data_IF_923066698433
#
_entry.id   IF_923066698433
#
_cell.length_a   1.000
_cell.length_b   1.000
_cell.length_c   1.000
_cell.angle_alpha   90.00
_cell.angle_beta   90.00
_cell.angle_gamma   90.00
#
_symmetry.space_group_name_H-M   'P 1'
#
loop_
_entity.id
_entity.type
_entity.pdbx_description
1 polymer ?
#
# COMPACT_ATOMS: atom_id res chain seq x y z
N UNK A 1 14.94 8.58 4.04
CA UNK A 1 13.78 8.26 3.45
C UNK A 1 13.47 7.02 2.34
N UNK A 2 14.81 6.05 2.48
CA UNK A 2 14.60 4.94 1.62
C UNK A 2 13.98 3.86 2.54
N UNK A 3 14.53 3.93 4.13
CA UNK A 3 13.28 2.79 4.83
C UNK A 3 12.18 3.19 4.93
N UNK A 4 11.12 4.40 4.79
CA UNK A 4 9.93 4.60 4.44
C UNK A 4 9.32 4.31 3.33
N UNK A 5 9.99 4.01 2.17
CA UNK A 5 9.52 3.69 0.55
C UNK A 5 9.70 1.81 0.71
N UNK A 6 10.90 1.41 1.17
CA UNK A 6 10.97 -0.07 1.32
C UNK A 6 9.57 -0.48 2.21
N UNK A 7 9.37 -0.07 3.43
CA UNK A 7 7.71 -0.08 4.30
C UNK A 7 6.68 0.21 3.30
N UNK A 8 6.78 0.98 2.85
CA UNK A 8 5.43 1.59 1.68
C UNK A 8 5.18 0.45 0.90
N UNK A 9 6.20 0.02 0.44
CA UNK A 9 6.10 -1.15 -0.64
C UNK A 9 5.76 -2.30 -0.04
N UNK A 10 6.49 -2.85 0.99
CA UNK A 10 5.39 -4.01 1.67
C UNK A 10 4.23 -4.30 2.10
N UNK A 11 3.56 -2.63 2.85
CA UNK A 11 2.38 -2.34 3.03
C UNK A 11 1.85 -2.74 1.76
N UNK A 12 1.71 -2.57 0.88
CA UNK A 12 1.13 -2.08 -0.45
C UNK A 12 0.76 -3.95 0.04
N UNK A 13 1.47 -4.92 -0.19
CA UNK A 13 0.92 -6.18 -0.67
C UNK A 13 0.50 -7.16 1.09
N UNK A 14 0.77 -5.83 1.89
CA UNK A 14 0.58 -6.89 3.56
C UNK A 14 -1.36 -6.13 4.12
N UNK A 15 -1.25 -4.90 3.47
CA UNK A 15 -2.24 -3.88 3.69
C UNK A 15 -4.20 -4.92 3.39
N UNK A 16 -3.97 -5.40 1.83
CA UNK A 16 -5.19 -6.39 1.33
C UNK A 16 -4.95 -7.44 1.96
N UNK A 17 -3.79 -8.67 2.17
CA UNK A 17 -3.68 -9.65 2.67
C UNK A 17 -4.26 -9.37 3.99
N UNK A 18 -4.10 -8.23 5.42
CA UNK A 18 -4.64 -8.05 6.64
C UNK A 18 -5.98 -7.73 6.30
N UNK A 19 -6.51 -6.96 5.40
CA UNK A 19 -7.92 -6.70 5.24
C UNK A 19 -8.84 -8.30 4.96
N UNK A 20 -8.00 -8.76 4.36
CA UNK A 20 -8.54 -10.36 4.54
C UNK A 20 -8.65 -11.13 5.12
N UNK A 21 -8.12 -11.14 5.73
CA UNK A 21 -7.71 -12.10 7.08
C UNK A 21 -9.13 -11.28 7.97
N UNK A 22 -9.32 -10.00 7.76
CA UNK A 22 -10.22 -9.43 8.79
C UNK A 22 -11.26 -9.71 8.49
N UNK A 23 -11.92 -9.69 7.06
CA UNK A 23 -13.08 -10.07 6.78
C UNK A 23 -13.39 -11.84 7.01
N UNK A 24 -12.60 -12.31 6.44
CA UNK A 24 -12.22 -13.54 7.05
C UNK A 24 -12.57 -14.29 8.44
N UNK A 25 -11.97 -13.70 9.63
CA UNK A 25 -12.08 -13.55 10.69
C UNK A 25 -13.88 -13.12 11.15
N UNK A 26 -13.82 -11.79 10.53
CA UNK A 26 -15.53 -11.60 10.99
C UNK A 26 -16.98 -12.53 10.70
N UNK A 27 -15.96 -13.12 9.26
CA UNK A 27 -17.20 -14.11 8.64
C UNK A 27 -17.48 -15.61 9.75
N UNK A 28 -15.92 -15.53 10.44
CA UNK A 28 -16.10 -17.03 11.15
C UNK A 28 -16.61 -16.62 12.62
N UNK A 29 -16.45 -15.35 13.35
CA UNK A 29 -16.93 -15.20 14.59
C UNK A 29 -18.35 -14.23 14.91
N UNK A 30 -18.47 -13.95 13.92
CA UNK A 30 -19.59 -12.71 13.78
C UNK A 30 -20.68 -12.97 12.34
N UNK A 31 -21.04 -13.90 12.30
CA UNK A 31 -22.07 -13.50 10.96
C UNK A 31 -23.22 -13.04 11.35
N UNK A 32 -23.26 -11.71 11.16
CA UNK A 32 -24.15 -10.27 11.25
C UNK A 32 -23.87 -9.01 11.53
N UNK A 33 -22.72 -8.77 12.24
CA UNK A 33 -22.25 -7.30 13.02
C UNK A 33 -20.95 -7.48 11.70
N UNK A 34 -21.05 -6.25 11.71
CA UNK A 34 -19.58 -5.28 10.56
C UNK A 34 -18.40 -5.00 11.76
N UNK A 35 -18.07 -4.87 12.60
CA UNK A 35 -17.21 -4.76 13.46
C UNK A 35 -15.81 -4.28 12.92
N UNK A 36 -15.60 -5.04 11.79
CA UNK A 36 -14.25 -4.76 11.11
C UNK A 36 -14.11 -3.32 9.63
N UNK A 37 -15.42 -2.62 10.00
CA UNK A 37 -15.86 -1.35 9.15
C UNK A 37 -14.66 -0.54 9.70
N UNK A 38 -14.34 -0.13 10.28
CA UNK A 38 -13.61 0.64 10.93
C UNK A 38 -12.25 0.97 10.29
N UNK A 39 -11.50 -0.63 11.33
CA UNK A 39 -10.45 -1.08 10.42
C UNK A 39 -10.48 -1.65 9.43
N UNK A 40 -11.25 -1.35 8.28
CA UNK A 40 -11.07 -1.56 7.15
C UNK A 40 -10.95 -0.72 6.17
N UNK A 41 -11.41 0.31 6.68
CA UNK A 41 -11.57 2.00 6.30
C UNK A 41 -10.11 2.44 6.57
N UNK A 42 -9.50 2.33 7.92
CA UNK A 42 -8.30 2.70 8.14
C UNK A 42 -7.47 2.20 7.81
N UNK A 43 -7.37 1.34 7.38
CA UNK A 43 -6.35 0.22 6.52
C UNK A 43 -6.41 0.82 4.93
N UNK A 44 -7.53 0.84 4.57
CA UNK A 44 -8.04 1.39 3.39
C UNK A 44 -7.19 2.67 2.83
N UNK A 45 -7.53 3.82 3.89
CA UNK A 45 -6.81 4.91 3.59
C UNK A 45 -5.30 4.44 3.43
N UNK A 46 -5.29 3.98 4.39
CA UNK A 46 -3.18 3.73 4.73
C UNK A 46 -2.76 3.30 3.72
N UNK A 47 -3.28 2.10 2.86
CA UNK A 47 -3.19 1.62 1.73
C UNK A 47 -3.23 2.17 0.21
N UNK A 48 -4.21 3.05 0.30
CA UNK A 48 -4.12 4.27 -0.60
C UNK A 48 -2.85 5.22 -0.84
N UNK A 49 -2.85 6.05 0.66
CA UNK A 49 -1.84 6.73 0.41
C UNK A 49 -0.70 6.60 0.34
N UNK A 50 -0.27 4.64 1.01
CA UNK A 50 1.10 4.55 0.55
C UNK A 50 1.17 4.19 -1.24
N UNK A 51 0.50 3.68 -1.79
CA UNK A 51 0.16 3.41 -3.36
C UNK A 51 0.49 4.59 -3.74
N UNK A 52 -0.01 5.60 -3.91
CA UNK A 52 0.21 7.20 -4.15
C UNK A 52 2.00 7.71 -3.67
N UNK A 53 2.41 6.85 -2.65
CA UNK A 53 3.72 7.44 -2.56
C UNK A 53 5.17 6.68 -3.43
N UNK A 54 4.52 4.83 -3.19
CA UNK A 54 5.52 4.40 -4.15
C UNK A 54 4.85 4.87 -5.99
N UNK A 55 3.98 5.10 -6.14
CA UNK A 55 3.75 5.02 -7.44
C UNK A 55 5.28 6.73 -7.84
N UNK A 56 4.73 7.76 -7.47
CA UNK A 56 5.47 9.02 -7.37
C UNK A 56 7.14 8.66 -7.01
N UNK A 57 7.65 7.80 -6.21
CA UNK A 57 8.69 7.47 -6.01
C UNK A 57 9.34 6.91 -7.21
N UNK A 58 8.62 5.42 -7.81
CA UNK A 58 8.79 5.09 -9.35
C UNK A 58 8.93 6.06 -10.72
N UNK A 59 8.08 6.81 -10.57
CA UNK A 59 8.31 8.06 -11.72
C UNK A 59 9.42 8.81 -11.43
N UNK A 60 9.56 9.66 -10.43
CA UNK A 60 10.80 10.29 -9.96
C UNK A 60 12.20 9.35 -10.12
N UNK A 61 12.28 7.66 -9.86
CA UNK A 61 13.41 7.52 -9.73
C UNK A 61 13.83 7.26 -11.18
N UNK A 62 12.74 6.68 -12.13
CA UNK A 62 12.32 6.13 -13.81
C UNK A 62 12.84 7.73 -14.21
N UNK A 63 12.39 8.44 -14.33
CA UNK A 63 12.74 10.16 -14.79
C UNK A 63 14.25 10.16 -14.57
N UNK A 64 14.28 10.28 -13.14
CA UNK A 64 16.38 10.43 -13.00
C UNK A 64 17.34 9.72 -13.75
N UNK A 65 16.66 8.44 -14.03
CA UNK A 65 17.49 6.94 -14.46
C UNK A 65 17.13 7.96 -16.08
N UNK A 66 15.91 7.90 -16.53
CA UNK A 66 15.89 8.26 -18.39
C UNK A 66 16.35 9.66 -18.20
N UNK A 67 16.95 10.60 -17.76
CA UNK A 67 17.37 11.47 -17.70
C UNK A 67 19.08 11.31 -17.98
N UNK A 68 19.62 10.54 -16.82
CA UNK A 68 20.91 10.03 -16.95
C UNK A 68 21.26 9.40 -18.42
N UNK A 69 20.51 8.11 -18.51
CA UNK A 69 20.77 7.74 -20.14
C UNK A 69 20.39 8.41 -21.21
N UNK A 70 19.53 9.48 -20.97
CA UNK A 70 19.70 10.42 -22.49
C UNK A 70 21.27 11.63 -22.50
N UNK A 71 21.34 12.07 -21.01
CA UNK A 71 22.55 12.74 -21.17
C UNK A 71 24.19 12.04 -21.20
N UNK A 72 23.86 10.80 -20.95
CA UNK A 72 24.74 9.74 -21.57
C UNK A 72 25.49 9.44 -23.10
N UNK A 73 24.16 9.75 -23.66
CA UNK A 73 24.49 9.77 -24.79
C UNK A 73 25.33 10.94 -25.89
#
# INVERSE_FOLDING_TARGET
MIFRTIRAIKFLFMGPVILGFLVLINWMTSPGDWWVQWAALGIGIAWFISLFRVITAVLVAGGIAALIAALRK
#
